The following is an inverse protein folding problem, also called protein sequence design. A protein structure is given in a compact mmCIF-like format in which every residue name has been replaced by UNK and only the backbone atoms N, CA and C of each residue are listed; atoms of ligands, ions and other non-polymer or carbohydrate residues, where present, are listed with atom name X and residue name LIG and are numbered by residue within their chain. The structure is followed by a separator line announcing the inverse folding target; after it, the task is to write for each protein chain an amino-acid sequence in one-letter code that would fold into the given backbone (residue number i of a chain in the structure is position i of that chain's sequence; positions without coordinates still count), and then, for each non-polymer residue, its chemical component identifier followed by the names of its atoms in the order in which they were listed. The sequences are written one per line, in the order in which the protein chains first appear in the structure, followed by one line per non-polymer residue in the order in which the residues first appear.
data_IF_096789484328
#
_entry.id   IF_096789484328
#
_cell.length_a   1.000
_cell.length_b   1.000
_cell.length_c   1.000
_cell.angle_alpha   90.00
_cell.angle_beta   90.00
_cell.angle_gamma   90.00
#
_symmetry.space_group_name_H-M   'P 1'
#
loop_
_entity.id
_entity.type
_entity.pdbx_description
1 polymer ?
#
# COMPACT_ATOMS: atom_id res chain seq x y z
N UNK A 1 41.91 -31.39 16.69
CA UNK A 1 41.95 -30.08 15.60
C UNK A 1 40.56 -30.37 14.70
N UNK A 2 39.27 -30.55 15.26
CA UNK A 2 38.20 -30.64 14.50
C UNK A 2 37.29 -29.75 14.89
N UNK A 3 37.18 -28.93 15.92
CA UNK A 3 36.51 -28.20 16.87
C UNK A 3 36.69 -26.52 15.88
N UNK A 4 37.82 -26.15 15.80
CA UNK A 4 38.36 -25.06 15.10
C UNK A 4 37.82 -24.72 13.93
N UNK A 5 37.39 -25.80 12.85
CA UNK A 5 36.77 -25.50 11.94
C UNK A 5 35.65 -25.20 11.34
N UNK A 6 34.76 -26.02 12.13
CA UNK A 6 33.21 -25.54 12.55
C UNK A 6 32.90 -24.07 13.27
N UNK A 7 33.68 -23.75 14.16
CA UNK A 7 33.72 -22.50 14.35
C UNK A 7 33.56 -21.66 13.35
N UNK A 8 34.44 -21.51 12.77
CA UNK A 8 35.64 -20.89 11.36
C UNK A 8 34.71 -20.48 10.25
N UNK A 9 33.65 -21.74 9.67
CA UNK A 9 32.94 -21.63 9.04
C UNK A 9 31.53 -21.04 9.77
N UNK A 10 31.12 -21.20 10.80
CA UNK A 10 29.55 -20.33 11.62
C UNK A 10 29.87 -18.75 11.79
N UNK A 11 31.54 -18.35 11.74
CA UNK A 11 31.27 -17.14 12.21
C UNK A 11 31.63 -16.12 10.45
N UNK A 12 32.45 -17.18 9.52
CA UNK A 12 32.12 -16.21 8.11
C UNK A 12 30.90 -16.84 7.66
N UNK A 13 30.00 -17.55 7.91
CA UNK A 13 28.43 -17.82 7.45
C UNK A 13 27.91 -16.14 8.24
N UNK A 14 27.90 -15.72 9.83
CA UNK A 14 27.03 -15.16 10.44
C UNK A 14 27.57 -13.52 9.95
N UNK A 15 28.88 -13.35 9.52
CA UNK A 15 29.49 -12.15 9.03
C UNK A 15 29.31 -12.23 7.84
N UNK A 16 28.92 -12.47 7.00
CA UNK A 16 28.10 -12.77 5.52
C UNK A 16 26.75 -12.42 5.61
N UNK A 17 26.16 -13.13 6.49
CA UNK A 17 24.84 -12.50 6.99
C UNK A 17 24.28 -11.38 7.05
N UNK A 18 25.69 -10.46 8.10
CA UNK A 18 25.62 -9.14 8.82
C UNK A 18 25.86 -7.84 7.77
N UNK A 19 26.89 -8.26 6.67
CA UNK A 19 27.68 -7.80 5.59
C UNK A 19 26.60 -8.05 4.49
N UNK A 20 25.60 -8.35 4.54
CA UNK A 20 24.46 -8.35 3.30
C UNK A 20 23.47 -7.79 3.73
N UNK A 21 23.16 -7.04 5.00
CA UNK A 21 21.87 -6.97 5.20
C UNK A 21 21.74 -5.13 5.13
N UNK A 22 22.51 -4.65 4.48
CA UNK A 22 22.22 -3.12 4.14
C UNK A 22 22.28 -3.06 2.36
N UNK A 23 22.21 -3.97 1.62
CA UNK A 23 21.62 -3.88 0.02
C UNK A 23 19.87 -4.28 0.31
N UNK A 24 19.00 -2.95 0.57
CA UNK A 24 18.11 -3.10 -0.11
C UNK A 24 18.20 -3.26 -1.39
N UNK A 25 17.58 -4.57 -1.62
CA UNK A 25 17.15 -4.99 -2.81
C UNK A 25 16.42 -4.42 -3.39
N UNK A 26 16.59 -3.36 -4.29
CA UNK A 26 15.37 -2.67 -4.65
C UNK A 26 15.42 -2.66 -6.20
N UNK A 27 14.52 -3.92 -6.31
CA UNK A 27 13.83 -4.93 -7.16
C UNK A 27 13.08 -3.63 -7.91
N UNK A 28 14.30 -3.18 -9.21
CA UNK A 28 14.05 -2.56 -9.86
C UNK A 28 12.71 -2.80 -11.20
N UNK A 29 11.52 -2.76 -10.22
CA UNK A 29 10.02 -2.71 -10.84
C UNK A 29 9.85 -1.54 -11.37
N UNK A 30 10.01 -0.94 -12.49
CA UNK A 30 9.21 0.16 -12.92
C UNK A 30 10.93 1.00 -13.84
N UNK A 31 11.96 0.47 -14.34
CA UNK A 31 12.44 1.58 -15.11
C UNK A 31 11.81 1.67 -16.48
N UNK A 32 11.72 2.78 -17.02
CA UNK A 32 10.71 3.02 -18.44
C UNK A 32 11.98 3.89 -18.87
N UNK A 33 12.17 3.70 -20.05
CA UNK A 33 12.52 5.24 -20.73
C UNK A 33 11.33 5.72 -21.39
N UNK A 34 11.79 7.19 -20.74
CA UNK A 34 11.01 8.82 -21.27
C UNK A 34 12.16 9.14 -21.63
N UNK A 35 11.60 9.22 -23.41
CA UNK A 35 12.57 10.64 -24.28
C UNK A 35 14.12 10.37 -23.75
N UNK A 36 14.77 9.31 -24.10
CA UNK A 36 16.12 8.36 -23.60
C UNK A 36 16.52 8.48 -22.52
N UNK A 37 15.77 9.36 -21.04
CA UNK A 37 16.33 9.39 -19.49
C UNK A 37 15.23 7.98 -18.79
N UNK A 38 16.49 7.20 -18.25
CA UNK A 38 15.95 6.14 -17.25
C UNK A 38 15.38 6.59 -16.18
N UNK A 39 14.25 6.45 -16.30
CA UNK A 39 13.21 6.78 -15.26
C UNK A 39 12.65 5.96 -14.25
N UNK A 40 13.27 5.75 -12.80
CA UNK A 40 12.99 5.00 -12.04
C UNK A 40 11.30 5.33 -11.29
N UNK A 41 10.11 5.28 -12.08
CA UNK A 41 9.41 5.28 -11.06
C UNK A 41 8.65 4.28 -10.14
N UNK A 42 8.34 4.98 -8.67
CA UNK A 42 8.08 3.97 -7.79
C UNK A 42 6.64 3.10 -8.79
N UNK A 43 6.40 1.85 -7.95
CA UNK A 43 5.43 1.11 -8.65
C UNK A 43 3.74 1.95 -7.83
N UNK A 44 2.79 2.03 -8.53
CA UNK A 44 1.43 2.88 -8.13
C UNK A 44 1.30 1.45 -7.08
N UNK A 45 0.84 2.11 -5.84
CA UNK A 45 0.48 1.20 -4.65
C UNK A 45 -1.30 1.86 -4.62
N UNK A 46 -1.91 0.95 -4.05
CA UNK A 46 -3.09 1.49 -3.46
C UNK A 46 -3.70 1.17 -1.94
N UNK A 47 -4.35 2.13 -1.51
CA UNK A 47 -4.98 1.28 -0.07
C UNK A 47 -6.30 0.67 -0.32
N UNK A 48 -6.58 -0.48 0.89
CA UNK A 48 -7.63 -1.10 0.12
C UNK A 48 -8.21 -1.22 1.88
N UNK A 49 -9.79 -1.46 1.83
CA UNK A 49 -9.72 -2.27 3.39
C UNK A 49 -9.38 -3.62 3.41
N UNK A 50 -9.32 -4.49 4.61
CA UNK A 50 -8.91 -5.72 4.30
C UNK A 50 -10.14 -6.38 4.65
N UNK A 51 -10.13 -7.58 4.37
CA UNK A 51 -11.14 -8.97 4.43
C UNK A 51 -12.40 -8.79 5.81
N UNK A 52 -10.84 -8.39 6.88
CA UNK A 52 -11.76 -8.68 8.37
C UNK A 52 -12.58 -7.64 9.29
N UNK A 53 -11.90 -6.25 8.36
CA UNK A 53 -12.39 -5.20 8.49
C UNK A 53 -14.17 -5.06 8.67
N UNK A 54 -14.58 -4.73 9.93
CA UNK A 54 -16.30 -4.26 10.11
C UNK A 54 -16.52 -3.31 9.51
N UNK A 55 -17.81 -3.52 9.43
CA UNK A 55 -18.86 -1.97 8.37
C UNK A 55 -18.55 -1.25 9.55
N UNK A 56 -18.65 -1.42 10.83
CA UNK A 56 -18.59 -0.16 11.75
C UNK A 56 -17.29 0.40 11.80
N UNK A 57 -16.02 -0.32 11.82
CA UNK A 57 -14.62 0.10 11.49
C UNK A 57 -14.55 0.85 10.01
N UNK A 58 -15.27 0.18 8.80
CA UNK A 58 -15.18 0.86 7.87
C UNK A 58 -15.89 2.58 7.66
N UNK A 59 -16.62 2.54 8.57
CA UNK A 59 -17.62 3.70 8.71
C UNK A 59 -16.91 4.69 9.26
N UNK A 60 -16.00 4.24 10.24
CA UNK A 60 -15.15 5.13 10.95
C UNK A 60 -14.15 5.96 10.20
N UNK A 61 -13.14 4.80 9.76
CA UNK A 61 -12.21 5.00 8.45
C UNK A 61 -13.03 6.09 7.54
N UNK A 62 -13.96 5.77 6.57
CA UNK A 62 -14.40 6.66 5.65
C UNK A 62 -15.10 7.83 6.64
N UNK A 63 -15.57 8.12 7.30
CA UNK A 63 -15.54 9.95 8.52
C UNK A 63 -14.32 10.40 8.62
N UNK A 64 -13.52 9.23 9.22
CA UNK A 64 -12.53 10.56 9.51
C UNK A 64 -11.60 10.59 7.91
N UNK A 65 -11.62 9.89 6.72
CA UNK A 65 -10.93 10.44 5.58
C UNK A 65 -11.87 11.24 5.02
N UNK A 66 -12.97 11.32 5.01
CA UNK A 66 -13.35 12.49 4.70
C UNK A 66 -13.35 14.03 5.55
N UNK A 67 -13.18 13.81 6.68
CA UNK A 67 -12.84 15.16 7.36
C UNK A 67 -11.61 15.74 7.36
N UNK A 68 -10.74 14.74 6.94
CA UNK A 68 -9.43 15.26 6.23
C UNK A 68 -9.14 16.44 4.55
N UNK A 69 -9.98 16.18 4.35
CA UNK A 69 -10.17 17.44 3.90
C UNK A 69 -9.96 16.51 2.21
N UNK A 70 -10.37 15.53 1.73
CA UNK A 70 -10.63 14.51 0.41
C UNK A 70 -11.92 15.20 -0.24
N UNK A 71 -11.67 14.20 -1.34
CA UNK A 71 -13.14 14.49 -1.82
C UNK A 71 -13.98 13.29 -1.78
N UNK A 72 -15.20 13.71 -1.36
CA UNK A 72 -15.71 12.65 -0.77
C UNK A 72 -17.40 12.69 -1.87
N UNK A 73 -17.45 13.55 -2.71
CA UNK A 73 -18.38 13.23 -3.50
C UNK A 73 -18.65 12.14 -4.67
N UNK A 74 -17.77 11.55 -4.52
CA UNK A 74 -17.74 10.35 -5.33
C UNK A 74 -17.92 9.34 -4.75
N UNK A 75 -18.35 9.01 -3.75
CA UNK A 75 -19.02 7.91 -3.00
C UNK A 75 -19.93 8.22 -2.18
N UNK A 76 -20.92 9.08 -2.86
CA UNK A 76 -21.92 9.51 -2.12
C UNK A 76 -23.15 8.73 -3.05
N UNK A 77 -24.41 8.60 -2.04
CA UNK A 77 -25.45 7.63 -2.80
C UNK A 77 -25.74 8.14 -3.90
N UNK A 78 -25.60 6.72 -5.02
CA UNK A 78 -25.80 6.96 -6.45
C UNK A 78 -24.78 7.53 -7.26
N UNK A 79 -23.36 7.80 -6.27
CA UNK A 79 -22.18 8.32 -7.75
C UNK A 79 -21.40 7.03 -8.10
N UNK A 80 -20.87 7.14 -8.70
CA UNK A 80 -20.08 6.23 -9.42
C UNK A 80 -19.22 4.94 -8.92
N UNK A 81 -18.59 5.65 -8.03
CA UNK A 81 -17.86 4.85 -7.11
C UNK A 81 -18.10 4.29 -5.20
N UNK A 82 -19.63 4.69 -5.80
CA UNK A 82 -20.90 4.66 -4.51
C UNK A 82 -21.19 2.95 -4.35
N UNK A 83 -20.83 2.38 -5.65
CA UNK A 83 -21.82 1.37 -6.35
C UNK A 83 -21.15 -0.09 -6.00
N UNK A 84 -21.44 -1.14 -5.29
CA UNK A 84 -22.48 -1.04 -5.15
C UNK A 84 -22.78 -0.22 -3.67
N UNK A 85 -23.68 -0.41 -3.24
CA UNK A 85 -24.28 1.37 -2.39
C UNK A 85 -23.96 0.18 -0.69
N UNK A 86 -22.53 -0.57 -0.52
CA UNK A 86 -21.80 -0.53 0.67
C UNK A 86 -20.75 0.28 1.41
N UNK A 87 -21.11 0.03 2.50
CA UNK A 87 -20.26 0.49 3.49
C UNK A 87 -18.61 0.63 2.88
N UNK A 88 -18.79 -0.81 2.32
CA UNK A 88 -17.33 -1.20 2.11
C UNK A 88 -16.52 -0.61 0.57
N UNK A 89 -17.43 -0.29 -0.53
CA UNK A 89 -16.94 -0.10 -1.31
C UNK A 89 -16.81 1.53 -1.35
N UNK A 90 -17.53 2.16 -0.38
CA UNK A 90 -17.67 3.51 -0.11
C UNK A 90 -16.61 3.87 0.46
N UNK A 91 -15.79 3.29 1.60
CA UNK A 91 -14.74 2.95 2.26
C UNK A 91 -13.17 3.12 1.86
N UNK A 92 -13.48 1.77 0.77
CA UNK A 92 -12.35 1.65 -0.23
C UNK A 92 -11.82 2.76 -0.73
N UNK A 93 -12.63 3.53 -1.36
CA UNK A 93 -12.73 4.86 -2.23
C UNK A 93 -12.08 5.95 -1.12
N UNK A 94 -12.56 6.25 0.08
CA UNK A 94 -12.20 7.10 0.57
C UNK A 94 -10.87 6.88 1.23
N UNK A 95 -10.36 5.85 1.77
CA UNK A 95 -8.99 4.99 2.31
C UNK A 95 -8.41 5.41 1.16
N UNK A 96 -8.76 4.89 0.03
CA UNK A 96 -7.19 5.15 -1.36
C UNK A 96 -7.23 6.65 -1.39
N UNK A 97 -8.01 7.58 -1.58
CA UNK A 97 -8.43 9.04 -1.56
C UNK A 97 -7.59 10.14 -0.46
N UNK A 98 -7.31 9.48 0.34
CA UNK A 98 -6.51 9.64 1.93
C UNK A 98 -5.43 9.72 1.45
N UNK A 99 -5.32 7.80 1.09
CA UNK A 99 -3.74 7.55 1.06
C UNK A 99 -2.44 7.91 -0.07
N UNK A 100 -3.39 8.78 -1.31
CA UNK A 100 -3.31 9.41 -2.01
C UNK A 100 -2.90 11.09 -1.53
N UNK A 101 -3.88 11.46 -1.08
CA UNK A 101 -3.59 12.76 -0.24
C UNK A 101 -1.96 12.87 0.85
N UNK A 102 -1.88 11.71 1.56
CA UNK A 102 -0.85 11.55 2.02
C UNK A 102 0.06 11.11 1.48
N UNK A 103 0.68 11.49 0.20
CA UNK A 103 1.40 10.80 -0.83
C UNK A 103 2.08 9.28 -1.41
N UNK A 104 1.17 8.43 -0.52
CA UNK A 104 1.20 6.88 -1.15
C UNK A 104 2.21 6.51 0.38
N UNK A 105 2.27 7.25 1.41
CA UNK A 105 2.66 6.90 2.41
C UNK A 105 1.74 5.83 3.23
N UNK A 106 2.80 4.48 3.14
CA UNK A 106 1.96 3.22 3.65
C UNK A 106 1.47 3.32 4.86
N UNK A 107 2.06 4.37 5.94
CA UNK A 107 1.38 4.55 7.53
C UNK A 107 0.18 5.23 7.69
N UNK A 108 -0.10 5.91 6.25
CA UNK A 108 -1.50 6.16 6.27
C UNK A 108 -2.49 5.41 5.95
N UNK A 109 -2.49 4.49 4.87
CA UNK A 109 -3.14 3.15 4.75
C UNK A 109 -3.64 2.06 6.05
N UNK A 110 -2.95 2.50 7.38
CA UNK A 110 -3.48 1.76 8.34
C UNK A 110 -4.69 1.23 8.97
N UNK A 111 -5.23 2.70 9.48
CA UNK A 111 -6.23 2.85 9.81
C UNK A 111 -6.67 2.21 10.86
N UNK A 112 -5.75 1.97 11.89
CA UNK A 112 -5.80 1.33 12.96
C UNK A 112 -6.21 -0.36 12.98
N UNK A 113 -5.04 -0.92 12.14
CA UNK A 113 -5.02 -2.42 11.33
C UNK A 113 -6.22 -2.95 10.11
N UNK A 114 -7.26 -1.97 9.74
CA UNK A 114 -7.94 -2.18 9.26
C UNK A 114 -7.88 -1.98 7.41
N UNK A 115 -6.68 -1.21 7.35
CA UNK A 115 -5.91 -1.13 5.54
C UNK A 115 -5.18 -1.76 5.88
N UNK A 116 -4.80 -2.12 3.98
CA UNK A 116 -3.82 -2.59 2.98
C UNK A 116 -3.14 -2.32 1.76
N UNK A 117 -2.11 -1.84 1.83
CA UNK A 117 -1.66 -1.49 0.59
C UNK A 117 -1.33 -2.55 -0.42
N UNK A 118 -2.25 -2.42 -1.14
CA UNK A 118 -1.95 -3.13 -2.66
C UNK A 118 -1.02 -3.02 -4.30
N UNK A 119 -0.44 -3.71 -4.41
CA UNK A 119 -0.22 -3.40 -5.87
C UNK A 119 -0.85 -3.22 -7.27
N UNK A 120 -2.46 -4.23 -7.28
CA UNK A 120 -3.20 -4.22 -8.31
C UNK A 120 -3.95 -3.36 -8.24
N UNK A 121 -4.52 -2.55 -9.13
CA UNK A 121 -5.19 -1.60 -9.55
C UNK A 121 -6.71 -2.33 -8.96
N UNK A 122 -7.96 -1.57 -7.94
CA UNK A 122 -8.64 -2.00 -7.22
C UNK A 122 -9.89 -1.34 -8.22
N UNK A 123 -9.69 -0.61 -9.13
CA UNK A 123 -10.38 0.06 -9.97
C UNK A 123 -11.58 -0.97 -11.01
N UNK A 124 -13.00 -0.22 -10.65
CA UNK A 124 -14.02 -1.33 -11.47
C UNK A 124 -14.73 -0.28 -12.72
N UNK A 125 -15.42 -0.76 -13.59
CA UNK A 125 -16.51 -0.28 -14.20
C UNK A 125 -16.19 1.19 -14.07
N UNK A 126 -16.61 2.47 -14.33
CA UNK A 126 -16.30 3.67 -13.87
C UNK A 126 -15.86 4.55 -12.49
N UNK A 127 -15.44 3.64 -12.19
CA UNK A 127 -14.88 4.06 -10.82
C UNK A 127 -13.59 3.76 -10.29
N UNK A 128 -12.68 4.98 -11.10
CA UNK A 128 -11.02 4.85 -11.18
C UNK A 128 -10.64 5.48 -9.87
N UNK A 129 -9.35 4.20 -9.45
CA UNK A 129 -8.66 4.39 -8.05
C UNK A 129 -6.88 4.92 -8.61
N UNK A 130 -7.13 6.24 -8.55
CA UNK A 130 -5.85 7.10 -8.70
C UNK A 130 -5.23 7.24 -7.75
#
# INVERSE_FOLDING_TARGET
MKSLIRVSFLILATVVFHLFSSASVVEAHGVVLDNGTAVVTPPTTFCVPSEQASDAELQKAMDFACGQGIDCGPIQPGAVCGDPPTVRSRAAFAMNSYYRFREGNPRFCDFNGIGRVISENPSYGNCKYI
#
